data_IF_028682944947
#
_entry.id   IF_028682944947
#
_cell.length_a   1.000
_cell.length_b   1.000
_cell.length_c   1.000
_cell.angle_alpha   90.00
_cell.angle_beta   90.00
_cell.angle_gamma   90.00
#
_symmetry.space_group_name_H-M   'P 1'
#
loop_
_entity.id
_entity.type
_entity.pdbx_description
1 polymer ?
#
# COMPACT_ATOMS: atom_id res chain seq x y z
N UNK A 1 1.42 8.36 -8.33
CA UNK A 1 -0.07 8.08 -8.09
C UNK A 1 -1.04 8.00 -8.99
N UNK A 2 -1.45 6.26 -9.52
CA UNK A 2 -2.07 6.72 -10.53
C UNK A 2 -3.48 6.52 -10.47
N UNK A 3 -4.31 6.93 -11.43
CA UNK A 3 -5.48 7.03 -11.43
C UNK A 3 -6.33 5.84 -11.48
N UNK A 4 -5.60 4.87 -12.23
CA UNK A 4 -5.84 3.05 -11.80
C UNK A 4 -5.84 2.72 -10.84
N UNK A 5 -5.09 3.26 -9.70
CA UNK A 5 -5.22 2.78 -8.34
C UNK A 5 -6.68 3.09 -7.65
N UNK A 6 -6.64 4.54 -7.68
CA UNK A 6 -7.93 5.81 -7.30
C UNK A 6 -9.46 4.89 -8.00
N UNK A 7 -9.16 4.41 -9.36
CA UNK A 7 -10.53 3.82 -9.35
C UNK A 7 -10.46 2.43 -9.42
N UNK A 8 -9.39 1.35 -9.12
CA UNK A 8 -9.67 0.10 -8.46
C UNK A 8 -10.35 0.41 -7.14
N UNK A 9 -9.51 1.43 -6.25
CA UNK A 9 -9.95 1.63 -4.73
C UNK A 9 -11.42 2.07 -4.78
N UNK A 10 -11.72 2.74 -5.92
CA UNK A 10 -12.93 3.62 -5.72
C UNK A 10 -14.52 2.29 -6.12
N UNK A 11 -13.89 1.23 -7.13
CA UNK A 11 -14.99 0.45 -7.82
C UNK A 11 -14.62 -0.81 -6.17
N UNK A 12 -14.13 -0.73 -5.05
CA UNK A 12 -13.66 -1.92 -4.43
C UNK A 12 -14.38 -1.02 -3.22
N UNK A 13 -14.53 0.12 -2.75
CA UNK A 13 -15.26 0.85 -2.02
C UNK A 13 -16.75 1.08 -2.54
N UNK A 14 -17.73 1.19 -3.43
CA UNK A 14 -18.85 1.39 -3.83
C UNK A 14 -18.87 -0.73 -4.24
N UNK A 15 -18.37 -1.32 -4.14
CA UNK A 15 -18.62 -3.27 -4.37
C UNK A 15 -19.17 -3.39 -2.88
N UNK A 16 -18.30 -3.08 -1.83
CA UNK A 16 -18.36 -3.05 -0.74
C UNK A 16 -19.50 -2.76 -0.15
N UNK A 17 -20.11 -1.40 -0.29
CA UNK A 17 -21.43 -0.90 -0.20
C UNK A 17 -22.52 -1.45 -0.69
N UNK A 18 -22.22 -2.18 -1.60
CA UNK A 18 -23.41 -2.78 -2.88
C UNK A 18 -23.29 -4.11 -1.57
N UNK A 19 -22.20 -4.90 -1.61
CA UNK A 19 -22.54 -5.67 -0.69
C UNK A 19 -23.36 -5.55 0.54
N UNK A 20 -22.62 -4.98 1.28
CA UNK A 20 -23.42 -4.52 2.84
C UNK A 20 -24.74 -4.77 2.76
N UNK A 21 -25.68 -3.96 1.65
CA UNK A 21 -26.58 -3.46 1.29
C UNK A 21 -27.58 -4.88 1.02
N UNK A 22 -26.80 -5.89 0.24
CA UNK A 22 -27.20 -7.09 -0.23
C UNK A 22 -27.29 -8.06 1.07
N UNK A 23 -26.46 -8.17 1.57
CA UNK A 23 -26.38 -8.84 2.92
C UNK A 23 -27.35 -8.54 4.12
N UNK A 24 -28.14 -7.06 3.80
CA UNK A 24 -29.04 -6.70 4.58
C UNK A 24 -30.19 -7.02 4.26
N UNK A 25 -30.58 -7.49 2.79
CA UNK A 25 -31.98 -7.91 1.68
C UNK A 25 -32.44 -6.23 1.87
N UNK A 26 -31.84 -5.22 1.99
CA UNK A 26 -32.05 -4.07 1.60
C UNK A 26 -31.83 -3.56 0.23
N UNK A 27 -32.73 -2.96 -0.76
CA UNK A 27 -32.53 -2.23 -2.20
C UNK A 27 -31.40 -1.78 -1.95
N UNK A 28 -30.32 -2.09 -3.18
CA UNK A 28 -29.23 -1.31 -3.11
C UNK A 28 -28.71 0.01 -2.96
N UNK A 29 -29.97 0.70 -3.47
CA UNK A 29 -29.88 2.02 -3.93
C UNK A 29 -30.60 2.56 -3.03
N UNK A 30 -31.19 2.54 -1.39
CA UNK A 30 -31.43 3.31 0.14
C UNK A 30 -30.89 4.14 -0.13
N UNK A 31 -29.49 4.31 0.06
CA UNK A 31 -28.70 5.52 0.55
C UNK A 31 -27.40 5.26 0.35
N UNK A 32 -27.91 6.40 -1.41
CA UNK A 32 -27.09 6.98 -2.47
C UNK A 32 -25.91 7.48 -1.86
N UNK A 33 -26.18 8.29 -1.27
CA UNK A 33 -24.36 9.45 -0.94
C UNK A 33 -23.52 8.04 0.07
N UNK A 34 -23.94 7.10 0.81
CA UNK A 34 -23.24 6.30 1.35
C UNK A 34 -22.24 5.20 -0.07
N UNK A 35 -22.81 5.18 -0.92
CA UNK A 35 -21.87 4.81 -2.47
C UNK A 35 -21.00 5.45 -2.76
N UNK A 36 -20.80 6.89 -2.64
CA UNK A 36 -20.30 7.76 -3.10
C UNK A 36 -19.33 7.55 -1.32
N UNK A 37 -19.73 8.03 -0.57
CA UNK A 37 -18.53 8.03 0.69
C UNK A 37 -17.80 7.24 0.41
N UNK A 38 -17.98 5.82 -0.04
CA UNK A 38 -17.40 4.59 0.06
C UNK A 38 -16.42 4.81 -0.89
N UNK A 39 -17.18 4.85 -1.95
CA UNK A 39 -15.69 4.90 -3.46
C UNK A 39 -15.18 6.00 -3.22
N UNK A 40 -14.88 7.18 -2.54
CA UNK A 40 -14.39 8.62 -2.16
C UNK A 40 -13.64 7.41 -1.28
N UNK A 41 -13.63 7.11 -0.28
CA UNK A 41 -12.77 6.05 0.84
C UNK A 41 -12.11 5.14 0.16
N UNK A 42 -12.64 4.15 -0.83
CA UNK A 42 -12.09 3.40 -1.07
C UNK A 42 -10.93 3.78 -1.74
N UNK A 43 -10.97 4.95 -2.60
CA UNK A 43 -9.80 5.56 -3.44
C UNK A 43 -9.00 6.24 -2.52
N UNK A 44 -9.67 6.93 -1.73
CA UNK A 44 -8.12 7.76 -0.89
C UNK A 44 -7.15 6.09 -0.01
N UNK A 45 -7.73 5.27 0.61
CA UNK A 45 -6.88 4.24 1.55
C UNK A 45 -6.12 3.62 0.29
N UNK A 46 -6.32 3.30 -1.01
CA UNK A 46 -5.99 2.63 -1.84
C UNK A 46 -4.84 3.40 -2.14
N UNK A 47 -4.79 4.78 -2.64
CA UNK A 47 -3.44 5.74 -2.62
C UNK A 47 -2.43 5.93 -1.42
N UNK A 48 -3.01 5.61 0.05
CA UNK A 48 -2.80 5.68 1.13
C UNK A 48 -1.65 4.35 0.96
N UNK A 49 -2.51 3.27 0.88
CA UNK A 49 -1.57 1.66 0.35
C UNK A 49 -0.66 1.33 0.01
N UNK A 50 -0.65 2.03 -1.37
CA UNK A 50 0.56 1.79 -2.15
C UNK A 50 1.81 3.27 -1.83
N UNK A 51 1.37 4.57 -1.57
CA UNK A 51 2.40 5.11 -0.36
C UNK A 51 3.23 4.01 0.75
N UNK A 52 2.54 3.61 1.69
CA UNK A 52 2.70 2.91 2.67
C UNK A 52 3.79 1.54 2.04
N UNK A 53 3.31 0.82 0.80
CA UNK A 53 4.26 -0.05 0.32
C UNK A 53 5.65 0.45 0.00
N UNK A 54 5.54 1.12 -0.84
CA UNK A 54 6.83 2.02 -1.16
C UNK A 54 7.45 2.53 0.19
N UNK A 55 7.06 3.02 0.71
CA UNK A 55 8.30 3.16 1.82
C UNK A 55 8.40 2.21 2.81
N UNK A 56 7.49 1.07 3.13
CA UNK A 56 8.20 -0.05 3.75
C UNK A 56 9.20 -0.89 2.76
N UNK A 57 8.73 -0.74 1.54
CA UNK A 57 10.18 -1.26 0.73
C UNK A 57 11.61 -0.73 0.57
N UNK A 58 11.54 0.66 1.06
CA UNK A 58 12.42 1.43 1.58
C UNK A 58 13.43 1.24 2.30
N UNK A 59 12.48 1.29 3.47
CA UNK A 59 13.01 0.57 4.54
C UNK A 59 13.44 -1.30 4.69
N UNK A 60 12.86 -1.75 4.04
CA UNK A 60 13.19 -2.97 3.86
C UNK A 60 14.61 -3.39 3.34
N UNK A 61 14.74 -2.34 1.86
CA UNK A 61 16.08 -2.26 1.64
C UNK A 61 16.98 -1.60 2.15
N UNK A 62 16.90 -0.67 3.24
CA UNK A 62 18.15 -0.19 4.00
C UNK A 62 18.59 -1.03 5.01
N UNK A 63 17.57 -2.00 5.41
CA UNK A 63 17.78 -3.24 6.84
C UNK A 63 18.59 -4.08 5.67
N UNK A 64 18.26 -4.47 4.55
CA UNK A 64 19.37 -5.31 3.93
C UNK A 64 20.55 -4.90 3.59
N UNK A 65 20.84 -3.12 2.98
CA UNK A 65 21.92 -2.84 2.34
C UNK A 65 23.04 -2.87 3.78
N UNK A 66 22.77 -2.93 5.48
CA UNK A 66 23.09 -3.09 6.61
C UNK A 66 23.80 -4.44 6.04
N UNK A 67 22.70 -5.45 6.33
CA UNK A 67 23.24 -6.93 6.06
C UNK A 67 23.87 -7.40 5.04
N UNK A 68 24.42 -6.30 4.73
CA UNK A 68 25.48 -6.89 3.03
C UNK A 68 23.87 -7.40 2.22
N UNK A 69 23.02 -7.68 1.96
CA UNK A 69 22.50 -8.52 1.26
C UNK A 69 21.34 -7.52 0.05
N UNK A 70 21.42 -8.72 -1.50
CA UNK A 70 20.70 -7.62 -2.30
C UNK A 70 19.88 -6.87 -2.15
N UNK A 71 19.21 -5.55 -2.99
CA UNK A 71 17.71 -5.25 -2.60
C UNK A 71 16.90 -6.23 -3.35
N UNK A 72 15.42 -6.58 -2.45
CA UNK A 72 14.26 -6.79 -2.74
C UNK A 72 13.66 -6.45 -4.46
N UNK A 73 13.52 -7.19 -4.84
CA UNK A 73 13.00 -6.55 -6.37
C UNK A 73 11.79 -5.85 -6.51
N UNK A 74 11.55 -5.14 -7.28
CA UNK A 74 10.20 -4.15 -7.28
C UNK A 74 10.09 -2.68 -6.81
N UNK A 75 11.80 -1.97 -6.18
CA UNK A 75 11.66 -0.60 -5.88
C UNK A 75 12.47 0.02 -7.46
N UNK A 76 11.97 0.57 -7.97
CA UNK A 76 13.22 1.50 -9.35
C UNK A 76 13.73 2.49 -8.35
N UNK A 77 13.94 2.34 -6.85
CA UNK A 77 14.85 3.11 -5.68
C UNK A 77 16.25 2.47 -6.07
N UNK A 78 17.47 3.37 -6.14
CA UNK A 78 18.36 2.98 -6.06
C UNK A 78 19.21 3.46 -4.53
N UNK A 79 19.33 2.13 -3.49
CA UNK A 79 20.32 2.34 -2.29
C UNK A 79 21.66 2.36 -2.41
N UNK A 80 22.27 3.26 -1.56
CA UNK A 80 23.63 2.73 -1.55
C UNK A 80 23.90 1.70 -0.47
N UNK A 81 25.04 0.88 -1.37
CA UNK A 81 25.74 -0.14 -0.08
C UNK A 81 26.16 0.37 0.92
N UNK A 82 25.85 0.16 2.03
CA UNK A 82 26.53 1.07 3.04
C UNK A 82 27.19 -1.18 3.93
N UNK A 83 28.50 -0.54 3.61
CA UNK A 83 28.83 -1.93 4.62
C UNK A 83 29.01 -1.97 5.74
N UNK A 84 28.60 -3.09 5.96
CA UNK A 84 28.43 -3.03 7.87
C UNK A 84 30.37 -2.69 8.10
N UNK A 85 30.35 -1.40 9.28
CA UNK A 85 31.62 -1.25 9.62
C UNK A 85 31.58 -1.84 10.84
N UNK A 86 30.40 -3.02 11.88
CA UNK A 86 30.55 -3.17 12.90
C UNK A 86 30.94 -4.30 13.17
N UNK A 87 30.94 -5.35 12.12
CA UNK A 87 31.14 -6.54 12.47
C UNK A 87 32.91 -6.87 12.34
N UNK A 88 33.50 -5.88 12.07
CA UNK A 88 34.88 -6.00 12.30
C UNK A 88 36.13 -5.27 12.90
N UNK A 89 35.25 -4.72 14.04
CA UNK A 89 35.76 -4.25 15.26
C UNK A 89 35.39 -5.38 16.37
N UNK A 90 34.40 -5.88 16.14
CA UNK A 90 34.11 -7.23 17.33
C UNK A 90 35.24 -8.24 16.98
N UNK A 91 35.86 -8.44 16.32
CA UNK A 91 37.40 -9.16 15.70
C UNK A 91 38.57 -8.90 15.93
N UNK A 92 39.00 -7.77 16.47
CA UNK A 92 40.29 -7.01 17.20
C UNK A 92 40.42 -7.43 18.22
#
# INVERSE_FOLDING_TARGET
MGFSTAAIGGLLGFTAQCTSNAIQKIPLSRQPWMHVFCTLGGAWVANKWVKVEKDLLADVNELRANKGLPPMVGSHYFFPFVPNMEIEESKK
#
